data_IF_477893506388
#
_entry.id   IF_477893506388
#
_cell.length_a   1.000
_cell.length_b   1.000
_cell.length_c   1.000
_cell.angle_alpha   90.00
_cell.angle_beta   90.00
_cell.angle_gamma   90.00
#
_symmetry.space_group_name_H-M   'P 1'
#
loop_
_entity.id
_entity.type
_entity.pdbx_description
1 polymer ?
#
# COMPACT_ATOMS: atom_id res chain seq x y z
N UNK A 1 17.04 -11.17 -13.60
CA UNK A 1 15.62 -11.28 -13.23
C UNK A 1 15.03 -10.69 -11.43
N UNK A 2 15.72 -10.08 -10.87
CA UNK A 2 15.23 -9.86 -9.21
C UNK A 2 15.00 -8.60 -8.86
N UNK A 3 14.69 -7.72 -9.77
CA UNK A 3 14.35 -5.92 -9.68
C UNK A 3 12.76 -5.71 -9.61
N UNK A 4 12.01 -6.59 -9.85
CA UNK A 4 10.18 -5.99 -10.42
C UNK A 4 9.41 -6.33 -8.86
N UNK A 5 9.63 -6.60 -7.40
CA UNK A 5 8.84 -6.78 -6.99
C UNK A 5 9.42 -5.55 -5.31
N UNK A 6 10.52 -5.01 -5.70
CA UNK A 6 10.51 -4.09 -4.67
C UNK A 6 9.60 -2.88 -4.73
N UNK A 7 8.34 -2.68 -5.70
CA UNK A 7 8.06 -1.54 -6.05
C UNK A 7 6.83 -1.30 -5.01
N UNK A 8 6.23 -2.09 -3.83
CA UNK A 8 4.83 -1.58 -3.15
C UNK A 8 5.50 -1.02 -1.79
N UNK A 9 6.44 -1.72 -0.90
CA UNK A 9 6.52 -0.56 -0.29
C UNK A 9 7.95 -0.64 0.44
N UNK A 10 8.81 -0.79 -0.24
CA UNK A 10 10.27 -0.71 -0.13
C UNK A 10 11.13 0.97 0.08
N UNK A 11 10.17 1.51 0.12
CA UNK A 11 10.23 3.07 0.50
C UNK A 11 11.18 2.63 2.14
N UNK A 12 11.10 2.01 2.54
CA UNK A 12 12.02 2.11 3.87
C UNK A 12 12.80 1.28 3.99
N UNK A 13 13.56 0.66 3.35
CA UNK A 13 14.62 0.04 3.29
C UNK A 13 16.30 0.42 2.84
N UNK A 14 16.45 1.50 1.76
CA UNK A 14 17.89 1.97 1.51
C UNK A 14 18.03 2.99 2.04
N UNK A 15 18.29 2.86 3.80
CA UNK A 15 18.36 3.35 4.50
C UNK A 15 19.74 2.77 5.81
N UNK A 16 19.50 1.96 5.62
CA UNK A 16 20.64 0.92 6.21
C UNK A 16 22.18 0.50 5.44
N UNK A 17 23.17 1.71 5.52
CA UNK A 17 24.54 1.75 5.22
C UNK A 17 25.06 1.00 6.21
N UNK A 18 25.53 -0.53 5.93
CA UNK A 18 26.50 -1.51 6.84
C UNK A 18 27.39 0.03 7.53
N UNK A 19 27.71 0.37 8.45
CA UNK A 19 29.00 1.38 8.97
C UNK A 19 29.29 0.52 10.27
N UNK A 20 30.73 -0.04 10.13
CA UNK A 20 31.33 -1.03 11.01
C UNK A 20 31.67 -0.70 12.71
N UNK A 21 31.77 -1.57 13.29
CA UNK A 21 32.27 -2.39 14.68
C UNK A 21 33.00 -0.75 15.09
N UNK A 22 33.07 -0.54 16.27
CA UNK A 22 34.08 0.27 17.29
C UNK A 22 33.93 -0.48 18.07
N UNK A 23 33.94 -0.88 18.83
CA UNK A 23 34.15 -1.31 20.65
C UNK A 23 34.82 -0.83 21.26
N UNK A 24 34.42 0.53 21.99
CA UNK A 24 35.10 1.10 23.35
C UNK A 24 34.15 0.84 24.26
N UNK A 25 35.03 0.39 25.55
CA UNK A 25 34.51 -0.21 26.77
C UNK A 25 34.52 1.14 27.86
N UNK A 26 33.67 0.78 28.97
CA UNK A 26 34.01 1.74 30.29
C UNK A 26 33.73 2.64 30.10
N UNK A 27 33.41 3.25 31.50
CA UNK A 27 33.20 3.44 32.85
C UNK A 27 31.97 4.15 33.50
N UNK A 28 31.28 3.79 34.20
CA UNK A 28 30.67 3.61 35.62
C UNK A 28 30.92 5.07 36.41
N UNK A 29 29.49 5.06 36.97
CA UNK A 29 29.48 5.71 37.99
C UNK A 29 29.15 7.33 38.62
N UNK A 30 27.94 7.59 38.81
CA UNK A 30 27.86 8.41 40.33
C UNK A 30 26.67 9.76 39.80
N UNK A 31 25.43 9.28 40.76
CA UNK A 31 24.97 9.96 42.34
C UNK A 31 24.86 11.14 42.17
N UNK A 32 23.60 11.65 42.36
CA UNK A 32 23.05 12.26 43.48
C UNK A 32 21.83 13.34 42.95
N UNK A 33 20.96 13.01 43.80
CA UNK A 33 19.80 13.69 44.57
C UNK A 33 20.11 15.36 44.24
N UNK A 34 18.76 15.64 44.10
CA UNK A 34 18.12 17.06 44.36
C UNK A 34 16.54 17.07 43.67
N UNK A 35 15.98 16.96 44.50
CA UNK A 35 14.96 17.55 45.13
C UNK A 35 14.02 18.58 45.02
N UNK A 36 12.29 18.38 44.42
CA UNK A 36 11.59 19.66 45.17
C UNK A 36 11.29 20.86 44.36
N UNK A 37 9.78 20.84 43.90
CA UNK A 37 9.29 21.50 43.93
C UNK A 37 8.14 22.62 42.86
N UNK A 38 7.67 22.84 42.10
CA UNK A 38 6.77 23.82 41.77
C UNK A 38 5.87 23.85 40.80
N UNK A 39 4.69 23.80 41.20
CA UNK A 39 3.50 24.92 40.61
C UNK A 39 3.14 24.17 39.08
N UNK A 40 2.15 23.59 39.03
CA UNK A 40 0.66 23.77 37.92
C UNK A 40 0.89 24.71 37.39
N UNK A 41 1.28 24.89 36.09
CA UNK A 41 0.93 25.96 34.52
C UNK A 41 -0.15 25.34 33.86
N UNK A 42 -1.39 25.93 33.87
CA UNK A 42 -2.43 25.44 32.97
C UNK A 42 -2.03 25.79 31.64
N UNK A 43 -1.31 24.94 30.74
CA UNK A 43 -1.74 25.28 29.30
C UNK A 43 -2.68 25.21 28.38
N UNK A 44 -3.30 26.31 27.83
CA UNK A 44 -4.44 26.48 27.23
C UNK A 44 -4.41 25.77 26.23
N UNK A 45 -5.60 24.95 25.79
CA UNK A 45 -6.15 24.47 24.55
C UNK A 45 -6.40 26.11 23.52
N UNK A 46 -4.83 25.81 22.65
CA UNK A 46 -5.45 26.76 21.25
C UNK A 46 -4.42 25.69 20.37
N UNK A 47 -5.53 25.68 19.30
CA UNK A 47 -4.50 25.04 17.84
C UNK A 47 -4.70 24.00 17.37
N UNK A 48 -5.95 23.21 17.65
CA UNK A 48 -6.27 22.29 16.27
C UNK A 48 -6.18 22.98 15.05
N UNK A 49 -5.06 22.87 13.94
CA UNK A 49 -4.72 23.71 12.67
C UNK A 49 -6.31 22.80 11.82
N UNK A 50 -6.99 23.08 11.33
CA UNK A 50 -7.55 22.73 10.16
C UNK A 50 -6.86 22.10 9.09
N UNK A 51 -6.20 20.89 8.76
CA UNK A 51 -5.91 20.31 7.82
C UNK A 51 -6.67 20.18 6.92
N UNK A 52 -6.78 21.68 5.88
CA UNK A 52 -7.20 21.57 4.51
C UNK A 52 -7.21 20.42 4.20
N UNK A 53 -8.80 19.96 3.74
CA UNK A 53 -9.17 18.90 3.12
C UNK A 53 -8.94 19.27 1.70
N UNK A 54 -7.76 17.98 1.06
CA UNK A 54 -7.90 18.62 -0.56
C UNK A 54 -9.23 17.85 -0.91
N UNK A 55 -9.81 18.78 -1.39
CA UNK A 55 -10.89 18.02 -2.34
C UNK A 55 -10.76 17.36 -3.26
N UNK A 56 -11.64 16.09 -3.25
CA UNK A 56 -11.44 15.08 -4.60
C UNK A 56 -12.31 15.92 -5.74
N UNK A 57 -11.38 15.71 -6.56
CA UNK A 57 -11.76 16.56 -7.62
C UNK A 57 -12.27 14.60 -8.46
N UNK A 58 -13.58 14.32 -8.33
CA UNK A 58 -14.36 13.20 -8.49
C UNK A 58 -14.80 12.35 -7.26
N UNK A 59 -15.85 12.28 -7.03
CA UNK A 59 -15.94 11.22 -6.09
C UNK A 59 -15.09 9.84 -6.17
N UNK A 60 -14.17 10.32 -5.68
CA UNK A 60 -13.63 8.69 -5.24
C UNK A 60 -13.85 7.98 -4.71
N UNK A 61 -14.12 6.55 -5.44
CA UNK A 61 -14.77 5.39 -4.71
C UNK A 61 -14.35 4.50 -4.13
N UNK A 62 -14.76 4.21 -3.04
CA UNK A 62 -14.13 3.23 -1.56
C UNK A 62 -14.07 1.82 -1.78
N UNK A 63 -12.67 0.99 -1.59
CA UNK A 63 -12.62 -0.49 -2.17
C UNK A 63 -13.87 -0.99 -2.49
N UNK A 64 -14.76 -1.28 -1.47
CA UNK A 64 -16.03 -2.17 -1.55
C UNK A 64 -16.66 -1.60 -2.53
N UNK A 65 -17.02 -0.75 -3.43
CA UNK A 65 -17.48 0.23 -4.50
C UNK A 65 -16.50 -0.44 -5.39
N UNK A 66 -15.77 -0.09 -5.78
CA UNK A 66 -14.14 -0.44 -6.65
C UNK A 66 -14.25 -2.02 -6.89
N UNK A 67 -14.58 -2.89 -6.21
CA UNK A 67 -14.82 -3.92 -6.00
C UNK A 67 -15.83 -4.87 -6.28
N UNK A 68 -17.20 -4.15 -6.61
CA UNK A 68 -18.32 -5.11 -6.79
C UNK A 68 -19.09 -4.97 -5.76
N UNK A 69 -18.61 -4.70 -4.74
CA UNK A 69 -19.43 -5.27 -3.60
C UNK A 69 -18.88 -6.86 -3.12
N UNK A 70 -17.92 -6.70 -3.18
CA UNK A 70 -16.62 -7.91 -2.11
C UNK A 70 -16.28 -7.04 -1.34
N UNK A 71 -16.64 -7.90 -0.18
CA UNK A 71 -16.04 -7.48 1.20
C UNK A 71 -14.72 -7.35 1.40
N UNK A 72 -13.79 -6.60 1.66
CA UNK A 72 -12.73 -6.32 1.79
C UNK A 72 -12.36 -5.55 3.10
N UNK A 73 -11.49 -6.40 4.11
CA UNK A 73 -11.42 -5.84 5.42
C UNK A 73 -10.01 -5.68 5.61
N UNK A 74 -10.01 -3.86 5.43
CA UNK A 74 -8.81 -3.48 5.60
C UNK A 74 -8.29 -2.91 6.90
N UNK A 75 -7.06 -2.89 7.14
CA UNK A 75 -6.58 -2.36 8.91
C UNK A 75 -7.98 -1.36 8.65
N UNK A 76 -7.99 -0.88 10.20
CA UNK A 76 -8.33 0.62 10.63
C UNK A 76 -8.15 1.82 10.23
N UNK A 77 -6.66 1.42 10.33
CA UNK A 77 -6.06 2.69 10.16
C UNK A 77 -5.58 2.57 8.85
N UNK A 78 -6.27 1.90 7.28
CA UNK A 78 -5.20 2.21 6.07
C UNK A 78 -6.76 2.23 5.47
N UNK A 79 -6.77 3.23 4.71
CA UNK A 79 -7.55 3.36 3.22
C UNK A 79 -7.06 3.28 2.02
N UNK A 80 -8.26 2.61 1.39
CA UNK A 80 -7.74 2.23 -0.08
C UNK A 80 -8.98 2.85 -0.68
N UNK A 81 -8.75 3.80 -1.64
CA UNK A 81 -9.75 4.16 -3.00
C UNK A 81 -9.25 3.94 -3.89
N UNK A 82 -10.45 3.94 -4.85
CA UNK A 82 -10.34 4.11 -5.94
C UNK A 82 -11.16 5.75 -7.16
N UNK A 83 -10.21 5.96 -8.02
CA UNK A 83 -10.93 7.26 -9.18
C UNK A 83 -11.61 6.21 -10.07
N UNK A 84 -12.82 6.68 -10.16
CA UNK A 84 -13.56 6.04 -11.19
C UNK A 84 -12.94 6.29 -12.67
N UNK A 85 -13.50 5.24 -13.18
CA UNK A 85 -12.55 5.00 -14.90
C UNK A 85 -13.89 5.13 -15.96
N UNK A 86 -14.24 6.78 -15.84
CA UNK A 86 -15.76 7.15 -16.63
C UNK A 86 -15.63 6.27 -18.17
N UNK A 87 -14.77 6.03 -18.78
CA UNK A 87 -14.72 5.81 -20.39
C UNK A 87 -14.56 4.30 -20.41
N UNK A 88 -14.51 3.44 -19.52
CA UNK A 88 -14.42 1.92 -19.58
C UNK A 88 -15.68 1.34 -19.90
N UNK A 89 -16.35 0.50 -21.32
CA UNK A 89 -17.21 -0.12 -21.27
C UNK A 89 -17.28 -1.53 -20.37
N UNK A 90 -18.52 -1.54 -20.53
CA UNK A 90 -19.17 -2.62 -19.27
C UNK A 90 -18.28 -3.85 -19.26
N UNK A 91 -17.42 -4.45 -20.28
CA UNK A 91 -16.25 -5.25 -20.35
C UNK A 91 -15.32 -4.93 -19.70
N UNK A 92 -14.79 -4.16 -20.18
CA UNK A 92 -13.61 -3.26 -19.44
C UNK A 92 -13.60 -2.95 -17.97
N UNK A 93 -14.75 -2.30 -17.47
CA UNK A 93 -15.43 -2.20 -16.40
C UNK A 93 -14.77 -3.63 -15.53
N UNK A 94 -15.66 -4.82 -15.50
CA UNK A 94 -15.22 -6.11 -15.50
C UNK A 94 -13.59 -6.24 -15.23
N UNK A 95 -12.91 -5.99 -15.84
CA UNK A 95 -11.53 -5.98 -15.85
C UNK A 95 -11.15 -5.48 -14.63
N UNK A 96 -11.52 -3.71 -14.70
CA UNK A 96 -11.11 -3.21 -13.61
C UNK A 96 -11.68 -3.25 -12.29
N UNK A 97 -12.42 -3.79 -12.45
CA UNK A 97 -13.64 -4.44 -10.83
C UNK A 97 -12.52 -5.81 -10.62
N UNK A 98 -12.41 -6.87 -11.24
CA UNK A 98 -11.22 -7.82 -10.97
C UNK A 98 -10.11 -7.52 -10.33
N UNK A 99 -9.62 -6.33 -11.29
CA UNK A 99 -8.19 -5.96 -10.74
C UNK A 99 -8.14 -5.10 -9.46
N UNK A 100 -9.26 -4.40 -9.27
CA UNK A 100 -9.09 -3.92 -7.90
C UNK A 100 -9.37 -4.94 -6.63
N UNK A 101 -10.52 -5.92 -7.20
CA UNK A 101 -10.44 -7.01 -6.36
C UNK A 101 -9.28 -7.68 -5.75
N UNK A 102 -8.31 -7.92 -6.53
CA UNK A 102 -6.84 -8.24 -6.77
C UNK A 102 -5.88 -7.43 -5.60
N UNK A 103 -5.96 -6.33 -6.04
CA UNK A 103 -5.44 -5.34 -5.05
C UNK A 103 -5.55 -5.23 -3.99
N UNK A 104 -6.85 -4.72 -3.74
CA UNK A 104 -7.67 -4.28 -2.62
C UNK A 104 -7.43 -5.65 -1.60
N UNK A 105 -7.67 -6.71 -1.96
CA UNK A 105 -7.55 -7.86 -1.10
C UNK A 105 -5.78 -8.47 -0.74
N UNK A 106 -5.26 -8.15 -1.39
CA UNK A 106 -3.93 -8.18 -1.04
C UNK A 106 -3.24 -7.45 -0.28
N UNK A 107 -4.16 -6.55 -0.48
CA UNK A 107 -3.36 -5.24 0.73
C UNK A 107 -4.49 -6.21 2.00
N UNK A 108 -5.55 -6.14 1.98
CA UNK A 108 -6.15 -6.94 3.07
C UNK A 108 -5.18 -8.24 3.79
N UNK A 109 -5.01 -9.41 2.86
CA UNK A 109 -3.71 -10.14 2.99
C UNK A 109 -2.36 -9.98 4.06
N UNK A 110 -1.99 -8.71 3.44
CA UNK A 110 -0.84 -7.96 4.56
C UNK A 110 -1.28 -7.12 5.60
N UNK A 111 -2.17 -6.60 5.63
CA UNK A 111 -3.25 -6.18 7.30
C UNK A 111 -3.67 -7.49 8.15
N UNK A 112 -3.86 -8.36 7.61
CA UNK A 112 -4.19 -9.91 8.45
C UNK A 112 -2.51 -10.61 8.87
N UNK A 113 -1.96 -10.05 8.04
CA UNK A 113 -0.84 -10.93 8.35
C UNK A 113 -0.76 -12.55 7.77
N UNK A 114 -1.79 -12.95 6.76
CA UNK A 114 -1.92 -13.92 5.56
C UNK A 114 -1.40 -13.92 4.77
N UNK A 115 0.01 -14.72 4.52
CA UNK A 115 -0.12 -15.01 3.15
C UNK A 115 -0.37 -15.99 2.04
N UNK A 116 -1.23 -16.67 2.72
CA UNK A 116 -2.64 -17.96 1.90
C UNK A 116 -3.64 -17.17 1.73
N UNK A 117 -4.37 -16.02 1.95
CA UNK A 117 -5.29 -15.62 2.42
C UNK A 117 -5.85 -15.83 0.84
N UNK A 118 -7.32 -16.29 0.12
CA UNK A 118 -7.96 -17.12 -0.46
C UNK A 118 -8.01 -16.22 -1.47
N UNK A 119 -8.40 -14.85 -0.88
CA UNK A 119 -9.66 -13.82 -1.64
C UNK A 119 -8.50 -13.57 -3.19
N UNK A 120 -7.40 -13.23 -2.47
CA UNK A 120 -6.42 -12.60 -3.86
C UNK A 120 -5.82 -13.58 -4.83
N UNK A 121 -5.84 -14.74 -3.81
CA UNK A 121 -5.59 -16.06 -4.73
C UNK A 121 -6.27 -16.36 -5.60
N UNK A 122 -7.36 -15.91 -5.65
CA UNK A 122 -8.67 -16.40 -6.68
C UNK A 122 -8.15 -15.21 -7.96
N UNK A 123 -7.80 -14.17 -7.86
CA UNK A 123 -7.56 -13.16 -8.58
C UNK A 123 -6.13 -13.41 -9.29
N UNK A 124 -5.41 -14.34 -8.87
CA UNK A 124 -4.03 -14.39 -9.17
C UNK A 124 -3.55 -15.35 -9.73
N UNK A 125 -3.17 -15.86 -10.88
CA UNK A 125 -2.19 -16.85 -11.22
C UNK A 125 -1.04 -17.73 -9.96
N UNK A 126 -0.63 -18.94 -10.01
CA UNK A 126 0.33 -18.90 -9.46
C UNK A 126 1.57 -18.31 -9.65
N UNK A 127 1.97 -17.66 -10.40
CA UNK A 127 2.84 -17.08 -10.45
C UNK A 127 2.99 -15.50 -10.48
N UNK A 128 2.03 -15.00 -9.76
CA UNK A 128 1.73 -13.58 -9.24
C UNK A 128 1.58 -14.04 -8.26
N UNK A 129 0.80 -14.96 -7.63
CA UNK A 129 0.65 -15.26 -6.28
C UNK A 129 1.53 -15.52 -5.63
N UNK A 130 2.52 -16.22 -6.55
CA UNK A 130 4.21 -16.65 -5.26
C UNK A 130 4.90 -15.09 -5.26
N UNK A 131 4.84 -14.11 -5.69
CA UNK A 131 5.12 -12.52 -5.65
C UNK A 131 4.55 -11.76 -4.71
N UNK A 132 2.97 -11.75 -4.62
CA UNK A 132 2.62 -11.01 -3.98
C UNK A 132 2.95 -11.32 -2.51
N UNK A 133 3.17 -13.22 -2.28
CA UNK A 133 3.00 -13.82 -1.24
C UNK A 133 4.32 -13.34 -0.60
N UNK A 134 5.48 -13.35 -1.37
CA UNK A 134 6.81 -12.75 -1.22
C UNK A 134 6.60 -11.39 -0.29
N UNK A 135 5.76 -10.36 -1.01
CA UNK A 135 5.70 -8.81 0.00
C UNK A 135 5.11 -9.32 1.59
N UNK A 136 3.92 -10.35 0.97
CA UNK A 136 3.20 -10.24 2.73
C UNK A 136 4.16 -10.90 3.25
N UNK A 137 4.80 -11.95 3.27
CA UNK A 137 5.74 -12.94 4.35
C UNK A 137 7.34 -12.12 4.83
N UNK A 138 7.47 -11.08 4.18
CA UNK A 138 8.20 -9.28 4.72
C UNK A 138 7.57 -9.03 5.67
N UNK A 139 6.19 -8.49 5.48
CA UNK A 139 5.61 -7.77 6.59
C UNK A 139 5.07 -8.83 7.63
N UNK A 140 5.05 -10.42 7.70
CA UNK A 140 4.97 -10.81 8.78
C UNK A 140 6.22 -11.08 9.94
N UNK A 141 7.76 -11.43 8.95
CA UNK A 141 8.70 -11.51 9.47
C UNK A 141 9.25 -10.61 10.20
N UNK A 142 9.06 -9.32 9.66
CA UNK A 142 9.11 -8.13 10.54
C UNK A 142 7.98 -7.42 11.95
N UNK A 143 7.25 -8.12 11.78
CA UNK A 143 6.07 -7.88 12.23
C UNK A 143 5.23 -6.52 12.05
N UNK A 144 4.83 -6.27 10.58
CA UNK A 144 4.53 -4.98 10.46
C UNK A 144 2.94 -5.33 9.97
N UNK A 145 2.81 -4.53 9.95
CA UNK A 145 1.07 -4.37 9.02
C UNK A 145 1.23 -2.84 8.06
N UNK A 146 0.33 -2.78 7.51
CA UNK A 146 -0.32 -0.90 6.65
C UNK A 146 -0.87 -0.30 7.32
N UNK A 147 -0.81 1.17 7.47
CA UNK A 147 -1.29 2.45 7.45
C UNK A 147 -1.27 3.60 6.96
N UNK A 148 -2.47 4.63 6.84
CA UNK A 148 -2.64 5.66 5.90
C UNK A 148 -3.16 5.49 4.72
N UNK A 149 -2.94 5.85 3.78
CA UNK A 149 -3.81 6.10 2.47
C UNK A 149 -3.53 5.75 1.08
N UNK A 150 -3.73 4.70 0.20
CA UNK A 150 -3.10 4.63 -0.94
C UNK A 150 -4.36 5.25 -2.14
N UNK A 151 -4.33 6.00 -3.18
CA UNK A 151 -5.31 6.28 -4.12
C UNK A 151 -5.00 6.06 -5.43
N UNK A 152 -5.90 4.93 -5.92
CA UNK A 152 -5.59 4.25 -7.06
C UNK A 152 -6.36 5.40 -8.71
N UNK A 153 -5.76 5.66 -9.44
CA UNK A 153 -6.10 6.53 -10.09
C UNK A 153 -5.56 6.14 -11.68
N UNK A 154 -6.31 6.48 -12.75
CA UNK A 154 -5.75 6.98 -13.96
C UNK A 154 -5.77 5.20 -14.56
N UNK A 155 -6.65 4.49 -14.20
CA UNK A 155 -7.31 3.16 -14.34
C UNK A 155 -7.59 2.81 -15.92
N UNK A 156 -7.15 1.93 -16.59
CA UNK A 156 -7.63 1.62 -17.67
C UNK A 156 -7.36 0.31 -17.92
N UNK A 157 -8.34 -0.67 -18.91
CA UNK A 157 -9.03 -1.38 -19.11
C UNK A 157 -8.48 -1.58 -20.68
N UNK A 158 -8.10 -2.66 -21.97
CA UNK A 158 -8.00 -2.47 -23.30
C UNK A 158 -8.04 -4.83 -23.28
N UNK A 159 -9.34 -4.65 -23.90
CA UNK A 159 -9.74 -6.08 -24.00
C UNK A 159 -9.50 -6.84 -25.64
N UNK A 160 -8.99 -8.07 -25.95
CA UNK A 160 -8.48 -8.79 -26.86
C UNK A 160 -8.83 -10.49 -26.95
N UNK A 161 -9.96 -10.73 -27.27
CA UNK A 161 -10.31 -11.76 -26.66
C UNK A 161 -10.44 -12.61 -25.41
N UNK A 162 -9.64 -13.48 -24.93
CA UNK A 162 -10.15 -13.56 -23.28
C UNK A 162 -8.82 -13.01 -22.72
N UNK A 163 -8.22 -12.32 -23.59
CA UNK A 163 -6.91 -11.38 -22.60
C UNK A 163 -6.86 -9.59 -22.72
N UNK A 164 -7.22 -9.47 -21.21
CA UNK A 164 -6.97 -7.96 -21.17
C UNK A 164 -5.24 -7.32 -20.15
N UNK A 165 -5.47 -6.27 -20.99
CA UNK A 165 -3.81 -5.56 -20.36
C UNK A 165 -4.73 -4.31 -19.29
N UNK A 166 -4.83 -4.50 -17.97
CA UNK A 166 -5.21 -3.31 -17.27
C UNK A 166 -3.75 -2.21 -16.91
N UNK A 167 -4.20 -1.05 -16.60
CA UNK A 167 -3.19 -0.38 -15.92
C UNK A 167 -3.44 0.84 -15.09
N UNK A 168 -2.83 1.18 -13.82
CA UNK A 168 -3.44 1.58 -13.03
C UNK A 168 -1.99 2.56 -12.17
N UNK A 169 -2.03 4.08 -11.84
CA UNK A 169 -1.42 4.60 -10.70
C UNK A 169 -1.73 4.47 -9.30
N UNK A 170 -0.84 3.65 -8.90
CA UNK A 170 -1.12 4.61 -6.89
C UNK A 170 -0.36 5.15 -6.83
N UNK A 171 -0.87 6.22 -6.03
CA UNK A 171 -0.14 7.09 -5.39
C UNK A 171 -0.33 6.60 -3.57
N UNK A 172 1.03 6.25 -2.98
CA UNK A 172 1.47 5.99 -1.99
C UNK A 172 2.17 6.52 -0.78
N UNK A 173 2.25 8.14 -1.36
CA UNK A 173 3.01 9.17 -0.20
C UNK A 173 2.30 8.61 0.68
N UNK A 174 0.92 8.80 1.37
CA UNK A 174 0.72 8.52 2.29
C UNK A 174 0.08 6.95 3.62
N UNK A 175 1.02 5.97 2.17
CA UNK A 175 1.02 5.03 2.79
C UNK A 175 2.04 4.49 4.04
N UNK A 176 2.22 3.81 4.84
CA UNK A 176 3.58 3.17 5.81
C UNK A 176 3.65 2.08 6.25
N UNK A 177 4.82 1.47 6.26
CA UNK A 177 4.22 0.23 7.63
C UNK A 177 4.44 0.71 8.61
N UNK A 178 3.68 -0.41 9.84
CA UNK A 178 3.74 0.56 10.75
C UNK A 178 4.04 -1.03 11.61
N UNK A 179 4.64 -0.82 12.75
CA UNK A 179 4.47 -2.36 13.68
C UNK A 179 3.61 -2.87 14.54
N UNK A 180 3.20 -3.78 14.10
CA UNK A 180 1.87 -4.67 14.84
C UNK A 180 1.79 -4.52 16.18
N UNK A 181 2.83 -4.09 16.78
CA UNK A 181 2.77 -4.67 18.23
C UNK A 181 2.63 -2.95 19.09
N UNK A 182 3.41 -2.10 18.74
CA UNK A 182 3.30 -0.63 19.23
C UNK A 182 2.58 0.34 18.84
N UNK A 183 2.28 0.05 17.21
CA UNK A 183 1.88 1.28 16.70
C UNK A 183 2.60 2.20 15.84
N UNK A 184 3.92 1.81 16.16
CA UNK A 184 4.94 2.93 15.56
C UNK A 184 4.91 3.21 13.91
N UNK A 185 4.62 4.04 13.43
CA UNK A 185 5.00 4.14 11.91
C UNK A 185 6.15 4.60 11.47
N UNK A 186 6.35 3.46 10.52
CA UNK A 186 7.92 3.48 9.79
C UNK A 186 7.62 4.70 8.41
N UNK A 187 8.09 6.01 8.87
CA UNK A 187 7.62 6.77 7.85
C UNK A 187 8.99 7.27 6.58
N UNK A 188 9.01 7.11 5.40
CA UNK A 188 9.91 7.26 4.22
C UNK A 188 9.45 8.60 3.71
N UNK A 189 10.65 9.27 3.10
CA UNK A 189 10.83 10.20 2.71
C UNK A 189 9.84 9.90 1.21
N UNK A 190 8.64 11.00 1.08
CA UNK A 190 7.89 10.51 -0.01
C UNK A 190 8.46 11.64 -1.18
N UNK A 191 7.64 10.97 -2.43
CA UNK A 191 8.28 12.37 -3.70
C UNK A 191 7.97 11.12 -5.29
N UNK A 192 8.81 11.08 -5.78
CA UNK A 192 7.90 10.99 -7.01
C UNK A 192 8.08 9.16 -6.88
N UNK A 193 8.73 8.55 -6.27
CA UNK A 193 9.17 7.52 -6.08
C UNK A 193 8.40 6.57 -5.44
N UNK A 194 7.16 7.62 -4.71
CA UNK A 194 5.78 7.09 -4.11
C UNK A 194 4.83 7.09 -5.18
N UNK A 195 4.94 7.33 -6.26
CA UNK A 195 3.94 6.82 -7.49
C UNK A 195 4.09 6.06 -8.18
N UNK A 196 3.34 5.03 -8.32
CA UNK A 196 3.62 3.72 -8.93
C UNK A 196 2.63 3.43 -10.05
N UNK A 197 3.26 2.84 -11.56
CA UNK A 197 1.96 2.50 -12.33
C UNK A 197 2.05 1.13 -12.86
N UNK A 198 1.63 0.32 -11.89
CA UNK A 198 0.98 -1.01 -12.35
C UNK A 198 0.41 -1.24 -13.31
N UNK A 199 1.06 -2.50 -13.94
CA UNK A 199 0.26 -3.05 -15.13
C UNK A 199 0.04 -4.75 -15.54
N UNK A 200 -1.33 -5.04 -15.91
CA UNK A 200 -1.66 -6.40 -15.33
C UNK A 200 -1.64 -7.19 -16.40
N UNK A 201 -1.23 -8.45 -17.08
CA UNK A 201 -2.22 -8.94 -18.11
C UNK A 201 -3.00 -9.72 -17.45
N UNK A 202 -4.10 -10.08 -18.16
CA UNK A 202 -5.17 -10.57 -17.10
C UNK A 202 -6.13 -11.30 -18.35
N UNK A 203 -6.71 -12.30 -17.52
CA UNK A 203 -6.90 -13.82 -19.07
C UNK A 203 -8.38 -14.26 -17.75
N UNK A 204 -9.77 -14.55 -18.80
CA UNK A 204 -10.82 -14.52 -18.10
C UNK A 204 -10.75 -16.61 -18.13
N UNK A 205 -11.39 -16.61 -16.70
CA UNK A 205 -11.48 -18.11 -16.47
C UNK A 205 -12.94 -18.49 -17.22
N UNK A 206 -12.88 -20.17 -16.75
CA UNK A 206 -13.90 -20.71 -16.85
C UNK A 206 -15.12 -20.00 -16.02
N UNK A 207 -14.81 -19.59 -14.84
CA UNK A 207 -15.99 -18.93 -13.78
C UNK A 207 -16.23 -17.70 -14.55
N UNK A 208 -15.75 -16.50 -15.66
CA UNK A 208 -16.35 -15.87 -15.91
C UNK A 208 -14.99 -14.26 -14.99
N UNK A 209 -14.05 -15.13 -14.37
CA UNK A 209 -13.18 -14.02 -13.48
C UNK A 209 -12.37 -13.62 -14.68
N UNK A 210 -11.56 -12.22 -14.34
CA UNK A 210 -10.59 -11.98 -15.13
C UNK A 210 -9.40 -12.37 -14.21
N UNK A 211 -8.44 -12.89 -14.51
CA UNK A 211 -7.18 -13.74 -13.51
C UNK A 211 -5.79 -12.90 -13.75
N UNK A 212 -5.14 -12.29 -12.93
CA UNK A 212 -3.67 -11.41 -12.98
C UNK A 212 -2.67 -12.64 -13.73
N UNK A 213 -2.64 -13.17 -14.94
CA UNK A 213 -1.07 -14.05 -15.59
C UNK A 213 0.31 -13.17 -15.39
N UNK A 214 0.19 -11.92 -15.12
CA UNK A 214 1.44 -10.89 -14.90
C UNK A 214 0.80 -9.61 -13.96
N UNK A 215 1.88 -9.35 -13.30
CA UNK A 215 1.45 -8.29 -12.68
C UNK A 215 3.11 -7.36 -12.40
N UNK A 216 3.04 -6.32 -12.49
CA UNK A 216 4.64 -5.54 -12.55
C UNK A 216 4.30 -3.98 -12.08
N UNK A 217 5.12 -3.91 -11.74
CA UNK A 217 5.08 -2.20 -10.95
C UNK A 217 6.52 -1.55 -11.36
N UNK A 218 6.12 0.05 -11.47
CA UNK A 218 7.16 0.84 -12.07
C UNK A 218 6.90 1.95 -10.85
N UNK A 219 8.03 2.37 -10.55
CA UNK A 219 8.16 3.72 -9.45
C UNK A 219 8.24 4.69 -10.44
N UNK A 220 8.18 6.05 -9.85
CA UNK A 220 8.43 7.18 -10.42
C UNK A 220 8.10 7.47 -11.89
N UNK A 221 6.73 6.31 -12.68
CA UNK A 221 6.47 6.46 -13.70
C UNK A 221 5.66 8.30 -14.49
N UNK A 222 6.50 8.64 -15.24
CA UNK A 222 5.84 9.94 -16.03
C UNK A 222 4.59 10.02 -15.98
N UNK A 223 3.61 8.95 -16.20
CA UNK A 223 2.27 8.61 -16.91
C UNK A 223 1.80 8.97 -15.20
N UNK A 224 2.06 8.74 -14.00
CA UNK A 224 1.57 8.94 -12.43
C UNK A 224 1.81 9.75 -11.82
N UNK A 225 2.80 10.78 -12.32
CA UNK A 225 2.80 11.93 -11.53
C UNK A 225 2.06 12.98 -12.08
N UNK A 226 2.01 13.82 -10.72
CA UNK A 226 1.32 14.50 -10.80
C UNK A 226 1.42 15.93 -11.52
N UNK A 227 0.51 15.95 -13.02
CA UNK A 227 0.62 17.78 -13.41
C UNK A 227 1.17 18.97 -12.99
#
# INVERSE_FOLDING_TARGET
MSQLLAGVLLVAITGVAAGGCSLVKDEQRRSARGSAGGTAAEVSREGVRDQAAVKPVGSALSASAATGGILIELPQSFTLTFEPAPHAGADEQAVLTDSAVLFAAWYQAIGRGDADDPLYGRYASAGVRAKLREIIAMFQANGWTVTGSVLVNRRTAKITGDTARAAWCADVREAFPMESSSGHVLHSPTGDQSFLLYRATMRRNGAGIWVASSLTSQRAAAACLPS
#
